data_IF_636142204118
#
_entry.id   IF_636142204118
#
_cell.length_a   1.000
_cell.length_b   1.000
_cell.length_c   1.000
_cell.angle_alpha   90.00
_cell.angle_beta   90.00
_cell.angle_gamma   90.00
#
_symmetry.space_group_name_H-M   'P 1'
#
loop_
_entity.id
_entity.type
_entity.pdbx_description
1 polymer ?
#
# COMPACT_ATOMS: atom_id res chain seq x y z
N UNK A 1 5.72 23.95 -0.98
CA UNK A 1 5.56 22.50 -0.45
C UNK A 1 5.00 21.95 -1.44
N UNK A 2 5.90 20.70 -2.19
CA UNK A 2 6.19 19.95 -3.11
C UNK A 2 5.76 18.50 -2.42
N UNK A 3 4.80 17.97 -2.45
CA UNK A 3 4.16 16.56 -1.51
C UNK A 3 4.84 15.36 -2.64
N UNK A 4 5.44 14.78 -2.47
CA UNK A 4 5.90 13.37 -3.26
C UNK A 4 5.96 11.78 -2.94
N UNK A 5 5.09 11.60 -1.71
CA UNK A 5 4.92 10.61 -0.56
C UNK A 5 3.66 10.55 -0.31
N UNK A 6 2.77 9.96 -1.35
CA UNK A 6 1.33 9.95 -1.82
C UNK A 6 1.42 8.08 -1.57
N UNK A 7 2.55 7.37 -1.18
CA UNK A 7 2.45 5.93 -0.83
C UNK A 7 2.76 5.62 0.87
N UNK A 8 2.86 6.80 1.01
CA UNK A 8 3.11 6.89 3.06
C UNK A 8 1.41 7.51 3.12
N UNK A 9 0.83 8.51 2.23
CA UNK A 9 -0.45 8.27 3.13
C UNK A 9 -1.19 9.95 1.91
N UNK A 10 -2.20 10.03 1.16
CA UNK A 10 -2.38 11.15 0.78
C UNK A 10 -3.18 12.05 1.56
N UNK A 11 -3.47 13.28 1.01
CA UNK A 11 -4.26 14.33 1.15
C UNK A 11 -5.92 13.71 0.99
N UNK A 12 -6.75 14.40 2.42
CA UNK A 12 -7.92 14.24 2.20
C UNK A 12 -9.00 15.11 0.92
N UNK A 13 -9.44 14.29 0.01
CA UNK A 13 -9.80 14.76 -1.14
C UNK A 13 -10.86 15.57 -0.48
N UNK A 14 -11.19 17.20 -1.20
CA UNK A 14 -11.94 17.72 -0.44
C UNK A 14 -13.09 17.78 -0.46
N UNK A 15 -13.89 16.95 -1.63
CA UNK A 15 -15.43 16.54 -1.69
C UNK A 15 -15.54 15.53 -0.61
N UNK A 16 -14.42 14.88 -0.48
CA UNK A 16 -14.44 13.67 0.92
C UNK A 16 -14.74 14.82 2.32
N UNK A 17 -13.98 15.52 2.17
CA UNK A 17 -14.03 16.63 3.52
C UNK A 17 -15.31 16.60 3.84
N UNK A 18 -16.12 17.22 2.42
CA UNK A 18 -17.21 17.77 2.51
C UNK A 18 -18.16 16.84 2.91
N UNK A 19 -18.53 15.59 2.48
CA UNK A 19 -19.80 14.63 3.05
C UNK A 19 -19.14 14.35 4.19
N UNK A 20 -17.95 14.23 4.87
CA UNK A 20 -17.60 13.87 6.38
C UNK A 20 -18.41 14.54 7.42
N UNK A 21 -18.67 16.30 6.76
CA UNK A 21 -18.82 16.89 8.09
C UNK A 21 -19.70 16.77 8.79
N UNK A 22 -21.07 16.67 7.71
CA UNK A 22 -22.21 16.60 8.43
C UNK A 22 -22.63 15.37 9.78
N UNK A 23 -21.92 14.30 9.49
CA UNK A 23 -21.69 13.25 10.41
C UNK A 23 -21.06 13.26 11.66
N UNK A 24 -19.85 14.55 11.51
CA UNK A 24 -19.23 15.08 12.62
C UNK A 24 -19.97 16.13 13.57
N UNK A 25 -21.00 16.93 12.77
CA UNK A 25 -22.18 17.80 13.44
C UNK A 25 -23.48 17.35 13.91
N UNK A 26 -23.84 17.13 12.53
CA UNK A 26 -25.47 16.99 12.84
C UNK A 26 -26.10 15.92 12.89
N UNK A 27 -25.54 14.84 12.32
CA UNK A 27 -25.89 13.56 11.92
C UNK A 27 -25.32 12.66 12.66
N UNK A 28 -24.37 12.56 13.76
CA UNK A 28 -23.52 11.81 15.09
C UNK A 28 -24.15 10.79 15.44
N UNK A 29 -25.50 10.61 15.29
CA UNK A 29 -26.19 9.28 15.71
C UNK A 29 -25.87 7.94 15.91
N UNK A 30 -25.89 6.90 16.62
CA UNK A 30 -25.28 5.57 16.52
C UNK A 30 -26.53 4.39 15.36
N UNK A 31 -25.54 4.09 14.24
CA UNK A 31 -26.58 3.54 13.01
C UNK A 31 -27.26 2.45 13.65
N UNK A 32 -26.86 1.89 14.62
CA UNK A 32 -27.88 0.31 15.82
C UNK A 32 -29.01 0.98 16.63
N UNK A 33 -29.19 2.46 16.50
CA UNK A 33 -30.66 2.97 17.06
C UNK A 33 -31.67 2.50 16.19
N UNK A 34 -32.82 2.13 16.97
CA UNK A 34 -33.90 2.51 16.24
C UNK A 34 -34.61 3.51 15.78
N UNK A 35 -34.50 4.61 16.12
CA UNK A 35 -35.02 6.40 15.93
C UNK A 35 -34.82 6.72 14.53
N UNK A 36 -35.47 7.17 14.11
CA UNK A 36 -35.52 8.02 12.61
C UNK A 36 -34.55 8.76 12.16
N UNK A 37 -33.73 9.31 13.19
CA UNK A 37 -32.36 9.84 12.47
C UNK A 37 -31.39 9.08 12.44
N UNK A 38 -31.07 7.51 13.32
CA UNK A 38 -30.19 6.60 12.91
C UNK A 38 -30.45 5.95 11.62
N UNK A 39 -32.02 5.95 11.19
CA UNK A 39 -32.18 5.80 9.83
C UNK A 39 -31.34 6.84 8.14
N UNK A 40 -30.62 7.59 8.42
CA UNK A 40 -30.18 8.49 7.47
C UNK A 40 -28.72 8.14 7.76
N UNK A 41 -28.18 8.26 8.87
CA UNK A 41 -26.72 7.17 9.00
C UNK A 41 -26.54 6.04 8.62
N UNK A 42 -27.27 5.10 8.89
CA UNK A 42 -27.45 3.94 8.13
C UNK A 42 -27.99 4.16 6.18
N UNK A 43 -28.27 4.56 5.94
CA UNK A 43 -28.48 4.68 4.15
C UNK A 43 -27.04 5.03 4.01
N UNK A 44 -25.87 5.97 4.38
CA UNK A 44 -24.91 7.00 4.47
C UNK A 44 -23.75 5.22 4.63
N UNK A 45 -24.39 4.49 5.67
CA UNK A 45 -22.75 3.81 5.23
C UNK A 45 -23.18 2.91 4.33
N UNK A 46 -24.72 2.21 3.86
CA UNK A 46 -25.16 1.20 3.19
C UNK A 46 -24.58 1.64 1.55
N UNK A 47 -24.83 3.43 1.88
CA UNK A 47 -23.94 4.08 0.08
C UNK A 47 -22.99 3.86 0.18
N UNK A 48 -21.98 4.23 1.27
CA UNK A 48 -20.46 3.60 1.12
C UNK A 48 -20.03 2.34 1.00
N UNK A 49 -20.97 1.42 1.43
CA UNK A 49 -20.54 0.09 1.08
C UNK A 49 -21.01 -0.10 -0.73
N UNK A 50 -22.11 0.35 -0.89
CA UNK A 50 -21.84 0.33 -2.50
C UNK A 50 -20.82 1.00 -3.00
N UNK A 51 -20.66 2.37 -2.78
CA UNK A 51 -19.25 3.12 -3.13
C UNK A 51 -18.07 1.68 -3.55
N UNK A 52 -17.41 1.64 -2.57
CA UNK A 52 -16.09 0.73 -2.35
C UNK A 52 -16.46 -1.00 -3.09
N UNK A 53 -17.19 -1.14 -3.19
CA UNK A 53 -17.60 -2.45 -4.05
C UNK A 53 -17.38 -2.09 -5.25
N UNK A 54 -18.26 -1.23 -5.88
CA UNK A 54 -18.26 -0.62 -7.09
C UNK A 54 -16.80 -0.60 -7.68
N UNK A 55 -15.59 0.60 -6.71
CA UNK A 55 -14.10 0.63 -7.13
C UNK A 55 -13.43 -0.62 -7.36
N UNK A 56 -13.95 -1.70 -6.87
CA UNK A 56 -13.16 -3.48 -6.93
C UNK A 56 -13.76 -4.71 -7.93
N UNK A 57 -15.02 -3.60 -8.59
CA UNK A 57 -16.30 -4.51 -9.10
C UNK A 57 -17.22 -5.83 -8.56
N UNK A 58 -16.75 -5.43 -6.63
CA UNK A 58 -17.83 -6.50 -5.64
C UNK A 58 -18.98 -6.06 -5.52
N UNK A 59 -19.58 -6.82 -4.78
CA UNK A 59 -20.85 -6.76 -4.21
C UNK A 59 -21.09 -6.10 -2.98
N UNK A 60 -21.92 -5.11 -2.53
CA UNK A 60 -21.87 -3.98 -1.17
C UNK A 60 -21.66 -5.80 -0.02
N UNK A 61 -22.00 -6.43 -0.16
CA UNK A 61 -22.38 -7.47 1.20
C UNK A 61 -21.11 -8.03 1.25
N UNK A 62 -19.89 -8.11 0.32
CA UNK A 62 -19.12 -8.44 0.64
C UNK A 62 -17.64 -7.40 0.80
N UNK A 63 -18.22 -6.72 1.30
CA UNK A 63 -16.99 -5.24 1.82
C UNK A 63 -17.28 -5.62 3.32
N UNK A 64 -16.58 -5.73 4.39
CA UNK A 64 -16.34 -5.74 5.62
C UNK A 64 -15.25 -4.23 6.23
N UNK A 65 -16.23 -3.21 6.63
CA UNK A 65 -14.76 -2.11 7.14
C UNK A 65 -14.50 -2.21 8.35
N UNK A 66 -12.86 -1.60 7.91
CA UNK A 66 -12.22 -1.61 9.13
C UNK A 66 -11.47 -0.22 9.56
N UNK A 67 -10.63 -0.81 10.47
CA UNK A 67 -10.09 1.15 10.98
C UNK A 67 -8.99 1.19 10.79
N UNK A 68 -8.03 0.04 9.11
CA UNK A 68 -7.57 0.17 8.41
C UNK A 68 -6.64 -0.64 8.07
N UNK A 69 -5.77 -0.20 6.94
CA UNK A 69 -5.27 -1.98 5.78
C UNK A 69 -4.61 -2.73 7.04
N UNK A 70 -3.61 -2.26 8.12
CA UNK A 70 -3.28 -3.22 9.31
C UNK A 70 -4.23 -3.83 9.56
N UNK A 71 -5.42 -3.59 10.13
CA UNK A 71 -6.11 -4.20 10.53
C UNK A 71 -7.09 -5.33 9.82
N UNK A 72 -7.19 -4.75 9.07
CA UNK A 72 -7.56 -5.88 7.32
C UNK A 72 -7.11 -7.08 6.99
N UNK A 73 -5.87 -7.08 6.67
CA UNK A 73 -4.37 -7.95 6.79
C UNK A 73 -4.55 -8.91 8.13
N UNK A 74 -4.40 -8.48 9.49
CA UNK A 74 -4.38 -9.25 10.42
C UNK A 74 -5.25 -9.81 10.68
N UNK A 75 -6.89 -9.54 10.12
CA UNK A 75 -8.14 -10.18 10.29
C UNK A 75 -8.21 -11.13 9.40
N UNK A 76 -7.87 -11.01 8.04
CA UNK A 76 -7.59 -12.17 7.58
C UNK A 76 -6.30 -13.09 7.73
N UNK A 77 -5.71 -12.95 7.89
CA UNK A 77 -4.14 -13.61 8.62
C UNK A 77 -5.12 -14.51 9.62
N UNK A 78 -5.40 -13.71 10.67
CA UNK A 78 -6.16 -13.99 11.87
C UNK A 78 -7.24 -15.71 11.80
N UNK A 79 -8.03 -15.05 10.73
CA UNK A 79 -8.88 -16.36 10.53
C UNK A 79 -8.88 -17.73 10.01
N UNK A 80 -7.62 -16.98 8.80
CA UNK A 80 -7.50 -18.11 8.10
C UNK A 80 -6.36 -19.13 8.55
N UNK A 81 -5.68 -18.53 9.71
CA UNK A 81 -4.21 -19.14 9.97
C UNK A 81 -4.30 -19.77 11.90
N UNK A 82 -6.19 -19.41 12.08
CA UNK A 82 -6.50 -20.35 13.30
C UNK A 82 -6.35 -21.31 13.56
N UNK A 83 -6.37 -22.45 12.52
CA UNK A 83 -6.42 -24.09 12.78
C UNK A 83 -4.23 -24.15 12.49
N UNK A 84 -3.91 -23.15 12.62
CA UNK A 84 -2.42 -23.52 12.26
C UNK A 84 -2.04 -23.71 10.64
N UNK A 85 -1.35 -24.53 9.90
CA UNK A 85 -0.86 -25.15 9.02
C UNK A 85 0.66 -23.83 8.20
N UNK A 86 0.77 -23.97 6.92
CA UNK A 86 1.69 -23.22 6.11
C UNK A 86 1.06 -21.99 6.39
N UNK A 87 1.34 -20.89 5.81
CA UNK A 87 1.06 -19.72 5.13
C UNK A 87 2.08 -19.74 4.15
N UNK A 88 2.08 -19.14 3.01
CA UNK A 88 2.72 -18.94 1.24
C UNK A 88 2.48 -17.34 1.22
N UNK A 89 3.64 -16.77 1.52
CA UNK A 89 3.73 -15.16 0.90
C UNK A 89 4.98 -14.93 0.19
N UNK A 90 5.12 -13.51 -0.10
CA UNK A 90 5.99 -13.05 -0.86
C UNK A 90 7.22 -12.14 0.49
N UNK A 91 8.37 -12.23 -0.52
CA UNK A 91 9.81 -11.71 0.70
C UNK A 91 9.60 -10.13 0.62
N UNK A 92 8.54 -9.83 -0.07
CA UNK A 92 8.52 -8.32 -0.22
C UNK A 92 7.35 -7.71 0.39
N UNK A 93 6.55 -8.26 1.30
CA UNK A 93 5.03 -8.19 1.90
C UNK A 93 5.37 -6.89 2.85
N UNK A 94 4.50 -5.99 2.73
CA UNK A 94 4.29 -4.90 3.92
C UNK A 94 4.43 -5.75 5.35
N UNK A 95 5.25 -5.17 6.11
CA UNK A 95 5.37 -5.38 7.99
C UNK A 95 4.08 -5.67 8.28
N UNK A 96 2.75 -4.82 7.85
CA UNK A 96 1.39 -5.78 8.81
C UNK A 96 1.36 -7.16 8.00
N UNK A 97 1.91 -7.94 7.19
CA UNK A 97 1.90 -9.27 6.48
C UNK A 97 3.22 -9.95 7.63
N UNK A 98 4.12 -9.38 7.21
CA UNK A 98 5.36 -10.40 7.95
C UNK A 98 5.50 -10.41 9.11
N UNK A 99 5.19 -9.42 9.90
CA UNK A 99 5.51 -9.19 11.77
C UNK A 99 4.25 -9.78 12.40
N UNK A 100 2.73 -9.65 11.84
CA UNK A 100 1.89 -10.59 12.10
C UNK A 100 2.28 -12.11 11.85
N UNK A 101 2.29 -12.62 10.56
CA UNK A 101 2.70 -13.93 10.35
C UNK A 101 4.42 -14.67 11.29
N UNK A 102 4.76 -13.45 11.70
CA UNK A 102 5.67 -13.87 12.78
C UNK A 102 5.55 -14.18 14.06
N UNK A 103 4.26 -13.42 14.31
CA UNK A 103 3.36 -13.40 15.72
C UNK A 103 2.85 -14.81 16.21
N UNK A 104 1.91 -15.15 14.68
CA UNK A 104 1.50 -16.66 14.39
C UNK A 104 2.00 -17.71 14.46
N UNK A 105 3.22 -17.53 14.19
CA UNK A 105 4.42 -18.93 14.30
C UNK A 105 4.61 -18.49 15.43
N UNK A 106 5.02 -18.19 16.27
CA UNK A 106 5.42 -18.01 17.81
C UNK A 106 4.31 -18.30 18.72
N UNK A 107 2.85 -18.30 18.04
CA UNK A 107 1.43 -18.94 18.85
C UNK A 107 1.39 -19.79 18.63
N UNK A 108 1.10 -19.83 17.90
CA UNK A 108 0.26 -21.25 17.33
C UNK A 108 0.79 -21.81 16.16
N UNK A 109 2.23 -22.24 16.20
CA UNK A 109 2.79 -22.99 15.53
C UNK A 109 2.89 -22.69 13.73
N UNK A 110 2.01 -21.35 13.50
CA UNK A 110 2.24 -21.63 11.84
C UNK A 110 3.33 -21.47 11.30
N UNK A 111 3.68 -22.32 10.52
CA UNK A 111 4.47 -21.96 9.49
C UNK A 111 4.76 -21.18 8.57
N UNK A 112 5.86 -20.23 8.22
CA UNK A 112 5.61 -19.00 7.05
C UNK A 112 6.90 -19.33 5.72
N UNK A 113 6.29 -19.93 4.87
CA UNK A 113 6.81 -20.22 3.51
C UNK A 113 6.72 -18.88 2.70
N UNK A 114 8.44 -18.13 2.48
CA UNK A 114 8.56 -16.87 1.83
C UNK A 114 8.81 -17.53 0.73
N UNK A 115 8.61 -17.08 -0.20
CA UNK A 115 8.51 -17.11 -2.01
C UNK A 115 9.31 -15.41 -2.19
N UNK A 116 10.40 -15.85 -3.10
CA UNK A 116 11.55 -15.16 -3.79
C UNK A 116 10.58 -14.10 -5.11
N UNK A 117 11.55 -13.03 -5.05
CA UNK A 117 11.18 -12.44 -6.55
C UNK A 117 12.54 -12.36 -7.27
N UNK A 118 12.29 -11.59 -8.81
CA UNK A 118 13.02 -11.43 -9.78
C UNK A 118 13.71 -10.19 -9.42
N UNK A 119 14.86 -9.67 -10.58
CA UNK A 119 15.61 -8.35 -10.01
C UNK A 119 14.46 -7.43 -10.40
N UNK A 120 13.47 -7.47 -10.92
CA UNK A 120 12.45 -6.51 -11.37
C UNK A 120 12.01 -6.46 -9.67
N UNK A 121 11.69 -7.33 -9.41
CA UNK A 121 10.67 -7.62 -8.33
C UNK A 121 9.56 -7.88 -8.33
N UNK A 122 9.17 -8.74 -9.10
CA UNK A 122 8.13 -9.39 -9.49
C UNK A 122 8.24 -10.85 -8.82
N UNK A 123 7.18 -11.85 -8.47
CA UNK A 123 6.85 -12.84 -7.81
C UNK A 123 7.36 -14.01 -8.70
N UNK A 124 8.15 -14.75 -8.03
CA UNK A 124 8.77 -16.36 -8.93
C UNK A 124 7.49 -17.08 -8.96
N UNK A 125 6.71 -16.61 -10.17
CA UNK A 125 5.61 -17.81 -10.14
C UNK A 125 5.63 -19.49 -9.78
N UNK A 126 6.75 -19.71 -10.57
CA UNK A 126 6.95 -20.93 -10.40
C UNK A 126 7.29 -21.76 -9.10
N UNK A 127 7.78 -20.87 -8.55
CA UNK A 127 8.24 -21.19 -6.64
C UNK A 127 7.19 -20.99 -6.22
N UNK A 128 6.24 -19.90 -6.40
CA UNK A 128 4.94 -20.26 -5.82
C UNK A 128 4.03 -20.99 -6.11
N UNK A 129 4.44 -21.81 -7.24
CA UNK A 129 2.75 -22.57 -7.65
C UNK A 129 3.48 -24.09 -7.03
N UNK A 130 5.33 -24.20 -6.77
CA UNK A 130 5.68 -25.55 -5.70
C UNK A 130 4.99 -25.31 -4.55
N UNK A 131 5.07 -23.99 -4.09
CA UNK A 131 4.88 -23.88 -2.78
C UNK A 131 3.41 -23.87 -1.78
N UNK A 132 2.16 -23.39 -2.64
CA UNK A 132 1.09 -23.83 -2.67
C UNK A 132 0.88 -25.57 -2.59
N UNK A 133 1.44 -26.30 -3.20
CA UNK A 133 1.06 -27.48 -2.99
C UNK A 133 1.49 -28.40 -2.24
N UNK A 134 1.83 -27.25 -1.18
CA UNK A 134 2.47 -28.19 0.08
C UNK A 134 0.78 -28.52 1.02
N UNK A 135 0.28 -29.76 1.37
CA UNK A 135 -0.58 -30.14 1.81
C UNK A 135 -1.34 -29.29 3.48
N UNK A 136 0.05 -28.88 3.61
CA UNK A 136 -0.26 -28.27 4.93
C UNK A 136 -0.50 -26.57 4.44
N UNK A 137 -0.58 -25.99 3.26
CA UNK A 137 -0.90 -24.84 2.99
C UNK A 137 -2.42 -24.52 3.23
N UNK A 138 -2.23 -23.44 4.03
CA UNK A 138 -3.68 -23.06 5.11
C UNK A 138 -4.29 -21.46 4.64
N UNK A 139 -3.34 -20.98 3.87
CA UNK A 139 -3.36 -19.33 3.56
C UNK A 139 -2.53 -19.34 2.19
N UNK A 140 -2.60 -18.20 1.11
CA UNK A 140 -1.23 -17.90 0.35
C UNK A 140 -1.83 -16.53 0.20
N UNK A 141 -1.15 -15.77 -0.06
CA UNK A 141 -1.02 -13.84 0.48
C UNK A 141 -0.04 -13.25 -0.06
N UNK A 142 -0.04 -12.82 -1.29
CA UNK A 142 0.79 -11.89 -1.53
C UNK A 142 0.16 -10.49 -2.34
N UNK A 143 0.68 -9.41 -1.94
CA UNK A 143 0.39 -8.17 -1.89
C UNK A 143 0.55 -7.70 -4.00
N UNK A 144 -0.62 -6.67 -4.21
CA UNK A 144 -1.05 -6.51 -4.93
C UNK A 144 -0.01 -5.44 -6.06
N UNK A 145 0.55 -4.86 -5.36
CA UNK A 145 1.22 -3.63 -5.21
C UNK A 145 2.61 -3.33 -4.61
N UNK A 146 3.42 -3.55 -4.65
CA UNK A 146 4.57 -2.71 -3.55
C UNK A 146 4.68 -1.77 -3.92
N UNK A 147 4.89 -1.28 -2.03
CA UNK A 147 4.50 -0.03 -1.55
C UNK A 147 5.84 0.75 -1.33
N UNK A 148 7.44 0.14 -1.95
CA UNK A 148 8.39 0.71 -2.04
C UNK A 148 8.57 1.24 -3.69
N UNK A 149 8.80 0.00 -4.40
CA UNK A 149 8.89 -0.13 -5.76
C UNK A 149 8.14 0.07 -6.70
N UNK A 150 6.94 0.03 -6.43
CA UNK A 150 5.41 0.29 -7.45
C UNK A 150 5.26 -1.20 -8.02
N UNK A 151 6.60 -2.21 -8.22
CA UNK A 151 5.90 -3.63 -8.77
C UNK A 151 4.75 -4.28 -8.92
N UNK A 152 3.80 -4.06 -9.69
CA UNK A 152 2.81 -4.78 -9.25
C UNK A 152 3.16 -6.55 -9.64
N UNK A 153 2.53 -7.17 -8.84
CA UNK A 153 2.37 -8.52 -8.57
C UNK A 153 1.63 -9.38 -9.76
N UNK A 154 2.00 -10.65 -9.97
CA UNK A 154 0.91 -11.42 -11.08
C UNK A 154 -0.11 -12.15 -10.34
N UNK A 155 -1.06 -11.31 -9.58
CA UNK A 155 -2.07 -11.77 -8.57
C UNK A 155 -2.84 -12.89 -9.52
N UNK A 156 -3.67 -12.56 -10.41
CA UNK A 156 -4.60 -13.24 -11.47
C UNK A 156 -4.29 -14.93 -11.22
N UNK A 157 -2.76 -14.85 -11.78
CA UNK A 157 -2.31 -16.53 -11.64
C UNK A 157 -1.70 -16.94 -10.55
N UNK A 158 -1.10 -15.97 -9.73
CA UNK A 158 -0.87 -16.94 -8.33
C UNK A 158 -2.29 -16.95 -7.64
N UNK A 159 -3.82 -16.29 -7.99
CA UNK A 159 -4.90 -16.67 -7.61
C UNK A 159 -5.50 -17.99 -7.83
N UNK A 160 -5.08 -18.30 -9.37
CA UNK A 160 -5.41 -19.67 -9.87
C UNK A 160 -4.84 -20.57 -9.57
N UNK A 161 -3.36 -20.51 -9.47
CA UNK A 161 -2.64 -21.55 -8.71
C UNK A 161 -2.88 -21.64 -7.27
N UNK A 162 -2.93 -20.95 -6.55
CA UNK A 162 -4.02 -21.40 -5.30
C UNK A 162 -4.89 -22.33 -4.92
N UNK A 163 -6.17 -21.36 -6.22
CA UNK A 163 -7.25 -22.50 -6.45
C UNK A 163 -7.53 -23.87 -6.94
N UNK A 164 -6.46 -24.33 -7.47
CA UNK A 164 -6.09 -25.15 -8.07
C UNK A 164 -5.36 -26.37 -7.05
N UNK A 165 -4.53 -25.46 -5.97
CA UNK A 165 -4.28 -26.34 -5.12
C UNK A 165 -5.24 -26.80 -3.61
N UNK A 166 -6.39 -26.03 -3.87
CA UNK A 166 -6.99 -25.94 -2.92
C UNK A 166 -7.17 -24.95 -1.66
N UNK A 167 -6.08 -24.06 -2.15
CA UNK A 167 -5.85 -22.80 -0.87
C UNK A 167 -6.40 -21.31 -1.61
N UNK A 168 -7.06 -21.08 -0.30
CA UNK A 168 -7.58 -19.92 0.00
C UNK A 168 -6.20 -18.67 -0.52
N UNK A 169 -6.93 -17.78 -1.15
CA UNK A 169 -6.24 -16.74 -1.47
C UNK A 169 -6.08 -14.91 -1.22
N UNK A 170 -5.39 -14.54 -0.17
CA UNK A 170 -5.51 -13.10 0.39
C UNK A 170 -4.53 -12.65 -0.72
N UNK A 171 -4.86 -11.05 -1.14
CA UNK A 171 -3.76 -9.82 -1.70
C UNK A 171 -4.29 -8.67 -0.70
N UNK A 172 -2.80 -8.43 0.13
CA UNK A 172 -2.75 -6.76 0.51
C UNK A 172 -2.80 -5.79 -1.13
N UNK A 173 -3.74 -5.01 -1.38
CA UNK A 173 -4.12 -4.30 -2.59
C UNK A 173 -4.35 -2.51 -1.97
N UNK A 174 -3.18 -2.58 -0.71
CA UNK A 174 -3.45 -1.29 -0.11
C UNK A 174 -2.51 -0.33 -1.49
N UNK A 175 -1.70 -0.73 -1.95
CA UNK A 175 -1.29 0.26 -2.64
C UNK A 175 -2.01 -0.05 -4.59
N UNK A 176 -2.94 -0.89 -4.76
CA UNK A 176 -3.28 -0.71 -5.85
C UNK A 176 -4.75 -0.49 -6.09
N UNK A 177 -5.48 -0.39 -5.11
CA UNK A 177 -7.07 0.27 -5.06
C UNK A 177 -7.05 1.55 -5.08
N UNK A 178 -7.64 2.41 -6.29
CA UNK A 178 -7.60 3.37 -6.65
C UNK A 178 -6.65 4.32 -7.28
N UNK A 179 -5.98 3.16 -7.77
CA UNK A 179 -4.47 3.83 -8.43
C UNK A 179 -4.31 3.01 -9.87
N UNK A 180 -5.03 1.65 -9.56
CA UNK A 180 -5.03 1.17 -10.62
C UNK A 180 -6.00 0.33 -11.32
N UNK A 181 -6.99 -0.09 -11.66
CA UNK A 181 -8.02 -1.35 -12.15
C UNK A 181 -7.78 -2.49 -11.40
N UNK A 182 -8.97 -2.65 -10.01
CA UNK A 182 -8.66 -4.16 -8.97
C UNK A 182 -10.29 -4.52 -9.83
N UNK A 183 -10.25 -5.70 -9.89
CA UNK A 183 -11.50 -6.18 -10.71
C UNK A 183 -11.51 -7.84 -10.04
N UNK A 184 -12.46 -7.75 -8.92
CA UNK A 184 -12.27 -8.90 -8.04
C UNK A 184 -13.29 -9.90 -8.74
N UNK A 185 -14.54 -9.56 -9.86
CA UNK A 185 -14.77 -10.61 -10.64
C UNK A 185 -13.75 -11.44 -11.60
N UNK A 186 -12.78 -10.56 -12.33
CA UNK A 186 -11.74 -11.87 -13.24
C UNK A 186 -10.93 -12.16 -12.29
N UNK A 187 -10.56 -11.19 -11.06
CA UNK A 187 -9.15 -11.88 -10.20
C UNK A 187 -9.41 -12.53 -9.12
N UNK A 188 -9.46 -13.97 -9.49
CA UNK A 188 -10.12 -15.00 -7.94
C UNK A 188 -9.42 -14.57 -6.82
N UNK A 189 -9.43 -13.61 -6.20
CA UNK A 189 -8.95 -13.69 -4.59
C UNK A 189 -9.80 -13.82 -3.75
N UNK A 190 -9.99 -14.35 -2.60
CA UNK A 190 -10.81 -15.05 -1.88
C UNK A 190 -10.69 -13.97 -0.32
N UNK A 191 -10.40 -13.08 -0.04
CA UNK A 191 -9.79 -11.68 0.17
C UNK A 191 -9.34 -10.83 -0.37
N UNK A 192 -9.17 -9.68 0.41
CA UNK A 192 -8.69 -8.49 -0.02
C UNK A 192 -8.87 -7.07 0.56
N UNK A 193 -7.17 -6.68 1.05
CA UNK A 193 -7.16 -5.89 2.36
C UNK A 193 -7.31 -4.42 1.51
N UNK A 194 -7.82 -3.39 1.62
CA UNK A 194 -8.04 -2.19 1.45
C UNK A 194 -7.88 -0.92 2.36
N UNK A 195 -6.91 -0.27 2.17
CA UNK A 195 -7.09 1.19 3.26
C UNK A 195 -7.07 2.39 2.36
N UNK A 196 -8.19 3.12 2.96
CA UNK A 196 -8.73 4.82 2.43
C UNK A 196 -7.66 5.62 2.22
N UNK A 197 -7.20 5.91 2.74
CA UNK A 197 -5.46 7.19 3.24
C UNK A 197 -4.81 6.57 2.01
N UNK A 198 -4.77 6.12 1.83
CA UNK A 198 -4.06 5.65 -0.07
C UNK A 198 -4.60 5.90 -0.94
N UNK A 199 -5.74 6.29 -0.92
CA UNK A 199 -6.59 6.74 -2.27
C UNK A 199 -7.70 7.91 -2.58
N UNK A 200 -6.68 9.02 -0.86
CA UNK A 200 -7.46 10.29 -0.84
C UNK A 200 -8.98 10.49 0.28
N UNK A 201 -9.08 9.41 0.85
CA UNK A 201 -9.99 8.81 2.22
C UNK A 201 -8.88 9.88 3.19
N UNK A 202 -10.13 9.54 4.83
CA UNK A 202 -9.51 10.05 5.66
C UNK A 202 -8.54 8.98 6.18
N UNK A 203 -7.64 9.05 7.06
CA UNK A 203 -6.76 7.64 8.09
C UNK A 203 -8.07 7.47 9.18
N UNK A 204 -7.54 6.07 9.35
CA UNK A 204 -8.31 5.43 10.48
C UNK A 204 -9.51 4.54 9.78
N UNK A 205 -9.65 4.27 8.62
CA UNK A 205 -10.87 3.57 8.26
C UNK A 205 -10.18 3.09 6.67
N UNK A 206 -10.62 1.35 6.95
CA UNK A 206 -10.08 0.56 5.64
C UNK A 206 -11.55 -0.54 5.47
N UNK A 207 -11.13 -1.48 4.60
CA UNK A 207 -12.01 -2.66 4.34
C UNK A 207 -11.12 -3.84 3.93
N UNK A 208 -12.34 -4.59 4.46
CA UNK A 208 -11.87 -6.08 3.66
C UNK A 208 -12.91 -6.60 3.10
N UNK A 209 -12.45 -6.97 1.28
CA UNK A 209 -13.19 -7.77 0.84
C UNK A 209 -13.33 -9.27 1.25
N UNK A 210 -14.40 -9.35 0.87
CA UNK A 210 -14.48 -11.39 1.12
C UNK A 210 -15.38 -11.62 0.23
N UNK A 211 -14.89 -12.42 -0.51
CA UNK A 211 -16.15 -13.11 -1.70
C UNK A 211 -16.77 -13.75 -0.77
N UNK A 212 -18.37 -13.91 -1.89
CA UNK A 212 -19.27 -14.92 -1.31
C UNK A 212 -19.32 -16.26 -1.20
N UNK A 213 -19.91 -16.87 -0.54
CA UNK A 213 -19.82 -18.42 -0.23
C UNK A 213 -18.47 -18.35 0.50
N UNK A 214 -17.16 -17.34 1.06
CA UNK A 214 -16.16 -17.14 1.60
C UNK A 214 -16.41 -17.39 3.13
N UNK A 215 -16.32 -18.13 4.30
CA UNK A 215 -16.53 -17.87 5.66
C UNK A 215 -14.99 -16.85 6.01
N UNK A 216 -15.68 -15.93 6.83
CA UNK A 216 -15.39 -15.04 7.66
C UNK A 216 -15.33 -15.26 8.65
N UNK A 217 -14.64 -15.65 10.13
CA UNK A 217 -14.66 -14.94 11.20
C UNK A 217 -14.20 -13.80 12.04
N UNK A 218 -15.15 -13.27 13.10
CA UNK A 218 -14.32 -11.54 13.03
C UNK A 218 -13.26 -12.05 14.43
N UNK A 219 -12.25 -11.02 14.02
CA UNK A 219 -11.19 -11.26 14.50
C UNK A 219 -11.60 -10.13 16.31
N UNK A 220 -12.15 -8.91 15.69
CA UNK A 220 -13.06 -8.22 16.31
C UNK A 220 -14.59 -8.57 16.87
N UNK A 221 -14.94 -9.20 17.75
CA UNK A 221 -16.31 -9.80 18.39
C UNK A 221 -16.91 -8.49 19.84
N UNK A 222 -17.83 -8.72 19.04
CA UNK A 222 -18.71 -7.49 20.17
C UNK A 222 -20.58 -7.44 19.71
N UNK A 223 -20.78 -6.60 19.46
CA UNK A 223 -22.14 -5.86 19.16
C UNK A 223 -22.59 -6.17 17.53
N UNK A 224 -22.10 -6.89 16.55
CA UNK A 224 -22.58 -7.07 15.64
C UNK A 224 -22.79 -6.50 14.35
N UNK A 225 -22.07 -5.48 14.25
CA UNK A 225 -21.66 -4.05 13.07
C UNK A 225 -20.74 -5.40 11.99
N UNK A 226 -21.68 -4.89 11.08
CA UNK A 226 -20.92 -5.87 9.47
C UNK A 226 -21.19 -6.82 9.38
N UNK A 227 -22.43 -6.96 10.09
CA UNK A 227 -23.21 -8.38 10.05
C UNK A 227 -22.33 -9.49 10.87
N UNK A 228 -21.93 -8.99 11.24
CA UNK A 228 -21.03 -9.87 12.87
C UNK A 228 -19.53 -10.19 12.04
N UNK A 229 -19.22 -10.22 11.20
CA UNK A 229 -17.59 -9.51 10.63
C UNK A 229 -16.79 -8.83 11.38
N UNK A 230 -16.80 -7.83 11.69
CA UNK A 230 -16.16 -6.72 12.75
C UNK A 230 -16.89 -6.00 13.82
N UNK A 231 -16.89 -6.08 14.62
CA UNK A 231 -17.48 -5.21 15.61
C UNK A 231 -17.06 -4.28 16.26
N UNK A 232 -18.17 -3.52 16.50
CA UNK A 232 -18.17 -1.92 17.07
C UNK A 232 -18.03 -0.95 16.60
N UNK A 233 -18.61 -0.13 17.27
CA UNK A 233 -19.38 1.33 16.84
C UNK A 233 -19.00 1.97 15.52
N UNK A 234 -19.59 1.69 14.47
CA UNK A 234 -18.86 2.39 12.99
C UNK A 234 -18.21 3.80 12.93
N UNK A 235 -17.26 3.75 12.51
CA UNK A 235 -16.06 4.98 12.19
C UNK A 235 -17.42 5.49 11.42
N UNK A 236 -18.89 5.93 11.24
CA UNK A 236 -19.63 6.99 10.41
C UNK A 236 -18.76 7.97 9.33
N UNK A 237 -18.36 9.01 9.97
CA UNK A 237 -17.79 9.89 9.16
C UNK A 237 -16.86 9.47 7.72
N UNK A 238 -15.65 8.48 8.91
CA UNK A 238 -14.89 7.99 7.77
C UNK A 238 -15.06 7.03 6.67
N UNK A 239 -16.34 6.44 6.59
CA UNK A 239 -16.91 5.17 6.06
C UNK A 239 -17.09 5.81 5.10
N UNK A 240 -18.53 6.88 5.29
CA UNK A 240 -18.66 7.25 4.24
C UNK A 240 -17.70 8.32 3.24
N UNK A 241 -16.75 9.13 3.94
CA UNK A 241 -15.34 9.92 3.20
C UNK A 241 -14.86 8.63 2.27
N UNK A 242 -14.78 7.65 3.25
CA UNK A 242 -13.77 6.24 2.35
C UNK A 242 -14.77 5.92 1.05
N UNK A 243 -16.26 6.26 1.04
CA UNK A 243 -17.52 5.87 -0.09
C UNK A 243 -17.04 6.83 -0.74
N UNK A 244 -16.71 7.61 -0.72
CA UNK A 244 -16.53 9.03 -1.63
C UNK A 244 -15.59 8.90 -2.42
N UNK A 245 -14.17 8.50 -1.59
CA UNK A 245 -13.38 8.81 -2.32
C UNK A 245 -13.22 7.77 -3.30
N UNK A 246 -13.46 6.24 -3.11
CA UNK A 246 -14.34 5.40 -3.70
C UNK A 246 -14.72 5.69 -4.91
N UNK A 247 -15.69 6.72 -5.02
CA UNK A 247 -16.42 7.12 -5.80
C UNK A 247 -15.91 7.70 -7.15
N UNK A 248 -14.87 8.61 -6.24
CA UNK A 248 -14.26 9.72 -7.17
C UNK A 248 -13.44 8.73 -8.30
N UNK A 249 -12.32 7.87 -7.51
CA UNK A 249 -11.13 6.91 -7.60
C UNK A 249 -12.14 6.08 -8.73
N UNK A 250 -13.01 5.85 -8.83
CA UNK A 250 -13.74 4.84 -9.77
C UNK A 250 -13.96 5.72 -11.08
N UNK A 251 -14.49 6.61 -10.77
CA UNK A 251 -14.76 7.80 -12.06
C UNK A 251 -13.05 8.35 -12.91
N UNK A 252 -12.28 7.80 -12.06
CA UNK A 252 -10.87 8.35 -12.66
C UNK A 252 -10.30 7.02 -13.64
N UNK A 253 -10.63 6.06 -12.90
CA UNK A 253 -10.37 5.15 -13.45
C UNK A 253 -10.75 4.90 -14.60
N UNK A 254 -12.25 4.98 -14.74
CA UNK A 254 -13.26 4.98 -15.77
C UNK A 254 -13.10 5.49 -16.72
N UNK A 255 -12.53 6.91 -16.71
CA UNK A 255 -11.94 7.65 -17.34
C UNK A 255 -10.85 7.41 -18.50
N UNK A 256 -9.96 6.83 -17.81
CA UNK A 256 -8.37 6.81 -17.72
C UNK A 256 -8.00 8.16 -17.62
N UNK A 257 -8.00 8.40 -16.45
CA UNK A 257 -7.67 10.08 -15.89
C UNK A 257 -6.50 9.82 -15.12
N UNK A 258 -5.86 8.56 -15.05
CA UNK A 258 -4.27 8.48 -14.73
C UNK A 258 -3.26 8.31 -15.62
N UNK A 259 -3.61 8.78 -16.81
CA UNK A 259 -2.55 8.71 -17.66
C UNK A 259 -1.29 10.27 -17.58
N UNK A 260 -2.25 11.72 -16.65
CA UNK A 260 -1.09 12.60 -16.37
C UNK A 260 -0.14 12.09 -15.52
N UNK A 261 -0.73 11.47 -14.55
CA UNK A 261 0.23 10.88 -13.35
C UNK A 261 1.44 9.82 -13.93
N UNK A 262 1.29 8.76 -14.56
CA UNK A 262 1.90 8.43 -15.47
C UNK A 262 3.03 9.09 -16.55
N UNK A 263 2.63 10.22 -16.84
CA UNK A 263 3.33 11.17 -17.43
C UNK A 263 4.56 12.02 -16.83
N UNK A 264 3.79 11.75 -15.50
CA UNK A 264 5.18 12.91 -14.32
C UNK A 264 6.03 12.04 -13.80
N UNK A 265 5.56 10.69 -13.83
CA UNK A 265 6.58 9.93 -13.06
C UNK A 265 7.80 9.33 -13.90
N UNK A 266 7.04 9.23 -15.32
CA UNK A 266 8.29 9.04 -16.58
C UNK A 266 9.10 10.48 -16.98
N UNK A 267 8.56 11.20 -17.07
CA UNK A 267 9.47 12.86 -16.80
C UNK A 267 10.39 12.99 -15.93
N UNK A 268 9.62 12.51 -14.61
CA UNK A 268 10.41 12.38 -13.56
C UNK A 268 11.98 11.86 -13.71
N UNK A 269 11.28 10.67 -13.61
CA UNK A 269 12.70 9.03 -14.30
C UNK A 269 13.66 10.00 -15.25
N UNK A 270 12.91 10.28 -16.53
CA UNK A 270 13.57 11.07 -17.84
C UNK A 270 14.37 11.50 -17.51
N UNK A 271 14.08 12.84 -16.56
CA UNK A 271 15.04 13.79 -16.66
C UNK A 271 16.42 13.06 -15.59
N UNK A 272 15.78 12.76 -14.87
CA UNK A 272 17.18 12.57 -13.31
C UNK A 272 18.21 11.61 -13.91
N UNK A 273 17.38 10.47 -15.06
CA UNK A 273 18.61 9.68 -15.84
C UNK A 273 19.81 10.09 -16.74
N UNK A 274 18.82 10.80 -17.25
CA UNK A 274 19.26 11.78 -18.23
C UNK A 274 20.56 12.81 -17.84
N UNK A 275 20.08 13.95 -16.77
CA UNK A 275 20.77 14.91 -16.29
C UNK A 275 21.99 14.35 -15.22
N UNK A 276 21.40 13.14 -14.57
CA UNK A 276 22.36 12.84 -13.57
C UNK A 276 23.30 11.55 -13.75
N UNK A 277 24.64 11.90 -13.65
CA UNK A 277 25.07 10.20 -14.00
C UNK A 277 24.91 9.73 -12.46
N UNK A 278 24.77 7.83 -12.64
CA UNK A 278 25.00 7.08 -11.61
C UNK A 278 23.53 7.08 -10.89
N UNK A 279 22.45 6.97 -12.14
CA UNK A 279 21.09 7.06 -11.11
C UNK A 279 20.84 6.15 -11.63
N UNK A 280 19.98 4.92 -11.00
CA UNK A 280 19.34 3.54 -11.37
C UNK A 280 17.50 3.93 -10.82
N UNK A 281 16.73 3.67 -11.49
CA UNK A 281 15.27 3.03 -11.31
C UNK A 281 15.39 1.75 -10.83
N UNK A 282 15.07 0.96 -10.32
CA UNK A 282 15.01 0.16 -9.50
C UNK A 282 13.44 -0.67 -9.74
N UNK A 283 12.96 -1.97 -10.29
CA UNK A 283 12.05 -2.39 -10.11
C UNK A 283 11.62 -2.45 -11.53
N UNK A 284 10.38 -3.24 -11.81
CA UNK A 284 10.06 -3.64 -13.61
C UNK A 284 9.49 -1.71 -14.00
N UNK A 285 10.12 -1.92 -14.64
CA UNK A 285 9.37 -0.35 -15.90
C UNK A 285 8.52 -1.26 -16.82
N UNK A 286 8.12 -2.46 -16.62
CA UNK A 286 6.29 -2.66 -17.31
C UNK A 286 5.35 -2.57 -16.40
N UNK A 287 5.50 -3.34 -15.32
CA UNK A 287 4.93 -3.93 -14.63
C UNK A 287 4.57 -3.09 -13.23
N UNK A 288 4.34 -2.32 -13.54
CA UNK A 288 4.16 -0.90 -11.91
C UNK A 288 3.29 -0.26 -11.97
N UNK A 289 2.92 0.27 -10.67
CA UNK A 289 2.10 1.50 -9.93
C UNK A 289 1.72 2.73 -10.85
N UNK A 290 0.97 3.62 -11.65
CA UNK A 290 0.79 4.87 -11.76
C UNK A 290 2.43 5.62 -10.96
N UNK A 291 1.58 5.66 -10.32
CA UNK A 291 2.48 7.19 -9.55
C UNK A 291 3.66 6.76 -8.53
N UNK A 292 4.19 5.44 -8.99
CA UNK A 292 5.23 4.91 -7.98
C UNK A 292 6.92 5.16 -8.88
N UNK A 293 7.60 6.18 -8.18
CA UNK A 293 9.27 5.74 -8.95
C UNK A 293 10.04 5.29 -7.44
N UNK A 294 11.19 4.50 -7.85
CA UNK A 294 12.05 4.15 -7.28
C UNK A 294 13.28 4.36 -7.77
N UNK A 295 14.54 4.92 -7.36
CA UNK A 295 15.79 5.87 -7.47
C UNK A 295 16.47 5.39 -6.65
N UNK A 296 18.04 5.03 -7.05
CA UNK A 296 19.35 5.08 -6.74
C UNK A 296 19.70 6.13 -7.22
N UNK A 297 20.77 6.76 -6.09
CA UNK A 297 21.88 7.76 -6.01
C UNK A 297 23.00 7.33 -5.90
N UNK A 298 23.80 6.73 -6.91
CA UNK A 298 25.58 6.61 -6.67
C UNK A 298 25.97 7.45 -5.84
N UNK A 299 26.24 7.14 -4.83
CA UNK A 299 27.51 8.40 -3.85
C UNK A 299 26.93 8.87 -3.29
N UNK A 300 25.20 8.79 -3.16
CA UNK A 300 25.15 9.47 -2.11
C UNK A 300 23.77 8.67 -1.02
N UNK A 301 23.75 9.09 0.21
CA UNK A 301 22.99 8.32 1.13
C UNK A 301 21.67 8.80 1.07
N UNK A 302 20.48 8.21 0.95
CA UNK A 302 19.21 8.41 1.30
C UNK A 302 18.98 9.60 2.09
N UNK A 303 19.32 9.71 3.68
CA UNK A 303 19.03 9.94 4.61
C UNK A 303 19.43 11.56 4.35
N UNK A 304 20.97 11.72 3.83
CA UNK A 304 21.47 13.39 3.34
C UNK A 304 20.27 13.73 2.23
N UNK A 305 20.17 12.61 1.36
CA UNK A 305 19.15 13.60 0.49
C UNK A 305 17.74 13.92 1.07
N UNK A 306 17.16 13.14 2.05
CA UNK A 306 15.93 13.59 2.28
C UNK A 306 16.24 15.16 3.24
N UNK A 307 16.97 15.14 4.13
CA UNK A 307 16.85 16.19 4.54
C UNK A 307 17.35 17.63 4.12
N UNK A 308 18.02 17.73 2.65
CA UNK A 308 18.16 18.69 1.91
C UNK A 308 17.32 18.55 1.11
N UNK A 309 16.11 17.56 0.90
CA UNK A 309 15.10 17.81 0.16
C UNK A 309 14.57 18.32 0.98
N UNK A 310 13.93 18.22 2.12
CA UNK A 310 13.05 18.61 3.34
C UNK A 310 13.45 20.42 3.09
N UNK A 311 14.65 20.61 2.93
CA UNK A 311 15.26 22.26 3.21
C UNK A 311 14.80 22.94 1.53
N UNK A 312 14.69 21.78 0.93
CA UNK A 312 14.19 22.22 -0.31
C UNK A 312 12.67 22.51 -0.94
N UNK A 313 12.30 22.12 0.39
CA UNK A 313 10.31 21.81 0.19
C UNK A 313 9.80 21.08 -0.67
N UNK A 314 10.56 19.94 -0.82
CA UNK A 314 10.20 18.57 -1.25
C UNK A 314 10.21 17.31 -0.51
N UNK A 315 8.99 16.39 -0.08
CA UNK A 315 8.63 15.42 1.07
C UNK A 315 8.60 14.27 -0.01
N UNK A 316 9.55 13.51 0.25
CA UNK A 316 9.30 11.91 -0.11
C UNK A 316 10.08 11.14 0.63
N UNK A 317 9.73 9.73 0.39
CA UNK A 317 10.35 8.49 1.66
C UNK A 317 11.62 8.15 0.49
N UNK A 318 12.52 7.42 1.87
CA UNK A 318 13.72 6.43 1.44
C UNK A 318 13.20 5.02 1.00
N UNK A 319 13.41 4.28 0.50
CA UNK A 319 13.17 3.18 0.15
C UNK A 319 13.63 1.87 1.25
N UNK A 320 13.53 2.96 2.83
CA UNK A 320 14.11 1.82 3.58
C UNK A 320 13.45 2.43 4.81
N UNK A 321 12.87 1.39 5.56
CA UNK A 321 12.17 2.10 7.00
C UNK A 321 12.92 2.93 7.88
N UNK A 322 13.15 4.16 7.91
CA UNK A 322 14.27 4.97 8.68
C UNK A 322 13.61 5.42 9.85
N UNK A 323 12.54 4.66 10.55
CA UNK A 323 11.88 5.30 11.45
C UNK A 323 12.54 4.87 13.10
N UNK A 324 13.68 4.38 13.21
CA UNK A 324 14.46 4.17 14.53
C UNK A 324 16.15 4.01 14.58
N UNK A 325 16.61 5.20 13.60
CA UNK A 325 18.15 5.21 13.78
C UNK A 325 18.88 3.88 13.53
N UNK A 326 18.26 2.47 12.88
CA UNK A 326 19.11 1.69 12.36
C UNK A 326 18.88 1.22 11.24
N UNK A 327 19.87 1.93 10.32
CA UNK A 327 19.83 2.05 8.90
C UNK A 327 20.30 0.41 7.92
N UNK A 328 19.39 -0.26 8.35
CA UNK A 328 19.10 -1.81 7.43
C UNK A 328 18.65 -1.78 6.15
N UNK A 329 18.67 -2.19 5.05
CA UNK A 329 18.73 -1.96 4.01
C UNK A 329 16.99 -2.68 4.01
N UNK A 330 16.07 -1.99 2.95
CA UNK A 330 14.91 -2.35 2.71
C UNK A 330 14.63 -4.16 2.70
N UNK A 331 13.98 -4.67 2.96
CA UNK A 331 14.05 -5.89 2.76
C UNK A 331 12.95 -6.76 1.47
N UNK A 332 12.42 -5.50 0.78
CA UNK A 332 12.03 -5.48 -0.49
C UNK A 332 13.06 -5.33 -1.44
N UNK A 333 14.31 -4.37 -1.36
CA UNK A 333 15.30 -4.36 -2.03
C UNK A 333 16.82 -5.34 -2.14
N UNK A 334 16.58 -6.10 -0.87
CA UNK A 334 17.59 -7.30 -0.68
C UNK A 334 17.04 -8.48 -1.21
N UNK A 335 15.33 -8.56 -1.26
CA UNK A 335 14.79 -9.54 -2.04
C UNK A 335 14.91 -9.76 -3.63
N UNK A 336 15.34 -8.37 -4.05
CA UNK A 336 15.64 -8.39 -5.37
C UNK A 336 17.27 -8.41 -5.29
N UNK A 337 17.90 -8.72 -5.14
CA UNK A 337 19.18 -8.63 -5.37
C UNK A 337 20.23 -7.50 -5.03
N UNK A 338 19.55 -6.37 -4.39
CA UNK A 338 19.63 -4.93 -4.92
C UNK A 338 21.21 -5.09 -3.64
N UNK A 339 22.00 -3.88 -4.00
CA UNK A 339 23.32 -4.33 -2.85
C UNK A 339 23.15 -3.44 -1.62
N UNK A 340 23.57 -3.70 -0.73
CA UNK A 340 23.39 -2.72 0.65
C UNK A 340 23.55 -1.45 0.21
N UNK A 341 24.86 -1.26 -0.57
CA UNK A 341 25.04 0.38 -0.96
C UNK A 341 24.27 1.13 -1.61
N UNK A 342 23.48 0.18 -2.85
CA UNK A 342 22.52 0.91 -3.77
C UNK A 342 21.42 1.13 -2.66
N UNK A 343 20.79 -0.20 -1.87
CA UNK A 343 19.51 0.11 -0.91
C UNK A 343 19.80 1.33 0.08
N UNK A 344 20.95 1.48 0.03
CA UNK A 344 21.24 3.29 0.93
C UNK A 344 21.10 4.48 0.61
N UNK A 345 21.18 4.37 -1.13
CA UNK A 345 21.39 5.37 -1.80
C UNK A 345 19.87 5.56 -2.76
N UNK A 346 18.52 4.81 -2.06
CA UNK A 346 17.52 5.01 -2.83
C UNK A 346 16.29 6.12 -2.16
N UNK A 347 15.75 6.68 -3.24
CA UNK A 347 14.48 7.36 -3.30
C UNK A 347 13.14 6.60 -3.37
N UNK A 348 11.86 6.69 -2.61
CA UNK A 348 11.01 6.52 -3.23
C UNK A 348 10.71 7.99 -3.27
N UNK A 349 9.68 8.39 -5.11
CA UNK A 349 8.59 8.96 -4.79
C UNK A 349 6.88 8.80 -5.76
N UNK A 350 6.68 9.11 -5.04
CA UNK A 350 4.91 8.62 -5.33
C UNK A 350 4.03 10.04 -5.64
N UNK A 351 3.29 10.50 -6.73
CA UNK A 351 2.74 11.36 -7.31
C UNK A 351 1.46 11.28 -6.74
N UNK A 352 0.22 11.96 -7.01
CA UNK A 352 -0.90 11.58 -6.79
C UNK A 352 -2.09 12.53 -7.82
N UNK A 353 -3.14 12.42 -7.55
CA UNK A 353 -4.05 13.28 -8.62
C UNK A 353 -4.25 14.78 -8.29
N UNK A 354 -3.39 14.82 -7.48
CA UNK A 354 -3.25 16.42 -7.05
C UNK A 354 -1.49 17.14 -7.71
N UNK A 355 -0.85 16.06 -8.09
CA UNK A 355 0.92 16.52 -8.15
C UNK A 355 0.49 17.21 -9.99
N UNK A 356 1.31 18.11 -10.18
CA UNK A 356 1.82 18.96 -11.16
C UNK A 356 3.00 19.06 -11.91
N UNK A 357 3.13 19.26 -13.68
CA UNK A 357 4.12 19.21 -13.81
C UNK A 357 5.23 20.31 -13.51
N UNK A 358 4.71 21.43 -12.76
CA UNK A 358 5.57 22.30 -12.31
C UNK A 358 6.51 22.06 -11.07
N UNK A 359 5.57 20.84 -10.07
CA UNK A 359 5.73 20.42 -8.63
C UNK A 359 7.07 19.52 -9.43
N UNK A 360 7.02 18.77 -10.26
CA UNK A 360 8.00 17.34 -10.92
C UNK A 360 8.84 18.20 -11.24
N UNK A 361 8.85 19.47 -12.37
CA UNK A 361 9.99 19.79 -12.45
C UNK A 361 10.80 20.57 -11.53
N UNK A 362 10.48 21.04 -10.71
CA UNK A 362 10.73 21.68 -9.33
C UNK A 362 11.57 20.40 -8.27
N UNK A 363 10.97 19.65 -8.41
CA UNK A 363 11.22 18.77 -7.81
C UNK A 363 12.39 17.66 -8.07
N UNK A 364 12.87 17.77 -9.52
CA UNK A 364 13.65 17.33 -10.49
C UNK A 364 14.95 17.91 -10.01
N UNK A 365 14.82 19.60 -10.43
CA UNK A 365 15.95 20.50 -9.63
C UNK A 365 16.55 20.69 -8.20
N UNK A 366 15.64 20.41 -6.98
CA UNK A 366 15.76 19.65 -5.42
C UNK A 366 16.88 18.65 -5.83
N UNK A 367 16.52 17.63 -6.28
CA UNK A 367 17.30 16.68 -6.51
C UNK A 367 18.57 16.90 -6.96
N UNK A 368 18.75 17.30 -8.19
CA UNK A 368 20.08 17.61 -9.37
C UNK A 368 20.92 18.43 -7.91
N UNK A 369 20.37 19.14 -7.25
CA UNK A 369 20.86 20.00 -5.91
C UNK A 369 21.43 19.30 -4.71
N UNK A 370 20.25 18.71 -4.73
CA UNK A 370 20.55 17.79 -3.30
C UNK A 370 22.01 16.66 -3.79
N UNK A 371 21.92 15.99 -4.48
CA UNK A 371 22.96 14.72 -5.47
C UNK A 371 23.93 15.98 -5.13
N UNK A 372 24.30 16.45 -6.32
CA UNK A 372 25.39 17.72 -6.58
C UNK A 372 26.34 17.91 -5.15
N UNK A 373 25.48 18.64 -4.03
CA UNK A 373 26.08 18.86 -2.57
C UNK A 373 26.56 17.67 -2.11
N UNK A 374 26.11 16.95 -1.80
CA UNK A 374 25.97 15.50 -1.63
C UNK A 374 27.20 15.02 -2.11
N UNK A 375 27.37 14.70 -3.20
CA UNK A 375 28.79 14.13 -3.86
C UNK A 375 29.83 15.28 -3.72
N UNK A 376 30.02 16.55 -3.95
CA UNK A 376 31.00 17.65 -3.40
C UNK A 376 31.73 17.23 -2.21
N UNK A 377 30.63 17.13 -0.99
CA UNK A 377 30.88 16.56 0.19
C UNK A 377 31.78 15.49 0.52
N UNK A 378 31.34 14.44 -0.16
CA UNK A 378 31.68 12.66 0.15
C UNK A 378 32.99 12.88 -1.04
N UNK A 379 33.33 13.24 -1.88
CA UNK A 379 34.10 13.11 -3.00
C UNK A 379 35.28 14.15 -2.57
N UNK A 380 35.93 14.75 -1.42
CA UNK A 380 36.95 15.44 -0.85
C UNK A 380 37.30 14.48 -0.54
N UNK A 381 38.99 14.34 -0.03
CA UNK A 381 39.94 13.53 0.17
C UNK A 381 40.35 14.16 1.70
N UNK A 382 39.65 13.45 2.49
CA UNK A 382 39.37 13.42 4.11
C UNK A 382 38.43 13.34 4.68
N UNK A 383 37.23 13.39 3.99
CA UNK A 383 36.06 13.54 4.75
C UNK A 383 35.79 12.04 4.82
N UNK A 384 35.68 11.45 6.16
CA UNK A 384 35.00 9.96 6.52
C UNK A 384 33.57 10.39 6.70
N UNK A 385 32.78 9.12 6.84
CA UNK A 385 31.27 9.30 6.92
C UNK A 385 30.66 10.61 7.99
N UNK A 386 29.98 11.56 7.28
CA UNK A 386 29.06 11.79 8.05
C UNK A 386 28.34 11.51 9.34
N UNK A 387 29.40 11.44 10.24
CA UNK A 387 28.71 10.98 12.03
C UNK A 387 27.10 12.12 12.00
N UNK A 388 26.51 11.27 11.59
CA UNK A 388 24.81 11.72 12.18
C UNK A 388 24.53 11.95 13.71
N UNK A 389 24.94 13.07 14.53
CA UNK A 389 24.76 13.04 16.02
C UNK A 389 23.39 12.84 16.38
N UNK A 390 22.90 11.54 16.75
CA UNK A 390 21.87 11.38 17.70
C UNK A 390 21.72 12.16 19.11
N UNK A 391 21.05 13.12 18.99
CA UNK A 391 21.05 13.50 20.63
C UNK A 391 20.46 12.53 21.55
N UNK A 392 21.14 12.44 22.61
CA UNK A 392 20.90 11.42 23.66
C UNK A 392 19.48 12.23 24.40
#
# INVERSE_FOLDING_TARGET
MIYLDSNATTQVHPDVLEVMLPFLTDQWYNPSSGYRAAKVVRKALETAHEQVAALIHAKPEEIVMTGCGTESNNAVLSFAMAGGGTMVTSEIEHSAILRYSDALSEKNGVKLEKVGVDAEGRLRIDDFAAAVKNDACALASVMWANNETGVIQPIQEAAILAHEAGVPFHSDAIQAVGKMPVDVSQVPVDFLSISGHKFHAPKGVGAIFVREGVRFDPMLRGGGQEGGRRSGTENVASIVGMGKAAEIMKAKLDADAHAPIVQLRDHFEKRLTTELDGVTVNGSLTHRSVNTSHVSFQGCEAAGLLILLDEYGVQCSAGSACMTGKQQPSHVQTAMGISAQQAKSSLRVSFSIFSTQEECDAAVEAVKKAVGKLRSVQGGPGVGPVQVYTGS
#
